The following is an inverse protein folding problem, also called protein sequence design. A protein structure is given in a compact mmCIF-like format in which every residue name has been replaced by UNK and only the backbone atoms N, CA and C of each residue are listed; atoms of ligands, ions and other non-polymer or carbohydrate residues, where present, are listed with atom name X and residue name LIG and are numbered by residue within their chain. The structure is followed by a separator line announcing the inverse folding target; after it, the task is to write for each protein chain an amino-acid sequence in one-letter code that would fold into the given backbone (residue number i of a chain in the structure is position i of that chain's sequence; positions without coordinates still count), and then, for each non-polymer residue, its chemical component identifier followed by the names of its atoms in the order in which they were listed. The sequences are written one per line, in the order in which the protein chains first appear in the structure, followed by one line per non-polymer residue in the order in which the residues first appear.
data_IF_401785971990
#
_entry.id   IF_401785971990
#
_cell.length_a   1.000
_cell.length_b   1.000
_cell.length_c   1.000
_cell.angle_alpha   90.00
_cell.angle_beta   90.00
_cell.angle_gamma   90.00
#
_symmetry.space_group_name_H-M   'P 1'
#
loop_
_entity.id
_entity.type
_entity.pdbx_description
1 polymer ?
#
# COMPACT_ATOMS: atom_id res chain seq x y z
N UNK A 1 0.97 -3.53 -32.12
CA UNK A 1 1.77 -2.67 -31.95
C UNK A 1 2.70 -2.55 -31.51
N UNK A 2 4.31 -2.37 -31.75
CA UNK A 2 5.27 -2.59 -30.30
C UNK A 2 4.97 -1.81 -29.55
N UNK A 3 4.83 -2.25 -27.81
CA UNK A 3 5.13 -1.22 -26.81
C UNK A 3 5.66 -0.40 -26.74
N UNK A 4 5.28 1.01 -26.59
CA UNK A 4 6.02 1.95 -26.17
C UNK A 4 7.40 2.08 -24.76
N UNK A 5 8.21 2.81 -24.96
CA UNK A 5 9.07 2.94 -23.93
C UNK A 5 8.99 3.78 -23.62
N UNK A 6 8.99 3.58 -21.80
CA UNK A 6 8.48 4.92 -21.08
C UNK A 6 9.76 4.93 -19.85
N UNK A 7 10.71 5.96 -19.91
CA UNK A 7 11.50 6.17 -18.74
C UNK A 7 10.76 6.75 -17.45
N UNK A 8 11.32 6.14 -16.76
CA UNK A 8 11.00 6.09 -14.64
C UNK A 8 11.97 7.23 -14.16
N UNK A 9 11.77 8.15 -13.48
CA UNK A 9 12.39 8.33 -12.26
C UNK A 9 12.26 7.46 -11.05
N UNK A 10 13.31 7.13 -10.25
CA UNK A 10 12.76 6.07 -9.22
C UNK A 10 13.77 7.59 -7.89
N UNK A 11 12.66 8.26 -7.17
CA UNK A 11 13.54 8.75 -5.34
C UNK A 11 13.16 7.76 -4.70
N UNK A 12 14.98 7.80 -3.70
CA UNK A 12 14.60 7.28 -2.96
C UNK A 12 15.45 5.68 -2.74
N UNK A 13 16.17 5.24 -2.65
CA UNK A 13 17.45 4.06 -3.11
C UNK A 13 17.00 3.06 -1.82
N UNK A 14 15.91 3.09 -0.90
CA UNK A 14 15.63 2.43 -0.06
C UNK A 14 15.55 0.67 -0.69
N UNK A 15 14.78 -0.02 0.59
CA UNK A 15 15.02 -1.52 -0.03
C UNK A 15 13.01 -1.37 -0.78
N UNK A 16 11.93 -0.28 -0.60
CA UNK A 16 11.19 -0.40 -1.71
C UNK A 16 11.93 -0.38 -3.03
N UNK A 17 12.67 0.81 -3.58
CA UNK A 17 13.12 0.68 -4.83
C UNK A 17 13.57 -0.89 -5.40
N UNK A 18 14.26 -1.50 -4.56
CA UNK A 18 14.61 -3.20 -4.78
C UNK A 18 13.13 -3.34 -5.56
N UNK A 19 12.34 -3.79 -4.79
CA UNK A 19 11.29 -4.11 -5.26
C UNK A 19 10.41 -3.68 -6.62
N UNK A 20 10.32 -2.14 -6.62
CA UNK A 20 10.01 -1.48 -7.83
C UNK A 20 10.81 -1.45 -8.86
N UNK A 21 11.99 -1.79 -8.84
CA UNK A 21 13.05 -2.31 -9.92
C UNK A 21 12.76 -3.48 -10.46
N UNK A 22 12.24 -4.40 -9.66
CA UNK A 22 12.20 -5.75 -10.29
C UNK A 22 10.73 -5.78 -10.72
N UNK A 23 9.92 -4.94 -10.56
CA UNK A 23 8.74 -5.17 -10.85
C UNK A 23 8.31 -4.18 -12.54
N UNK A 24 9.46 -2.97 -12.78
CA UNK A 24 9.78 -2.39 -14.31
C UNK A 24 10.29 -3.80 -15.00
N UNK A 25 11.21 -4.54 -14.60
CA UNK A 25 11.82 -5.60 -15.33
C UNK A 25 11.11 -6.81 -15.69
N UNK A 26 10.58 -7.20 -14.21
CA UNK A 26 9.18 -8.14 -15.07
C UNK A 26 8.03 -7.67 -15.76
N UNK A 27 7.37 -6.71 -15.27
CA UNK A 27 6.37 -6.66 -16.04
C UNK A 27 5.79 -7.25 -17.40
N UNK A 28 7.03 -6.45 -18.56
CA UNK A 28 6.80 -6.81 -20.09
C UNK A 28 7.27 -8.94 -20.03
N UNK A 29 7.63 -9.21 -18.86
CA UNK A 29 7.85 -10.93 -19.15
C UNK A 29 6.80 -11.25 -18.90
N UNK A 30 6.17 -10.67 -17.89
CA UNK A 30 4.46 -11.70 -17.33
C UNK A 30 3.34 -11.21 -18.40
N UNK A 31 3.32 -9.85 -18.55
CA UNK A 31 2.72 -9.61 -19.44
C UNK A 31 2.92 -9.02 -20.66
N UNK A 32 2.40 -10.02 -21.87
CA UNK A 32 2.69 -9.33 -23.28
C UNK A 32 1.85 -9.78 -24.02
N UNK A 33 1.53 -9.43 -25.04
CA UNK A 33 2.28 -7.79 -24.88
C UNK A 33 1.97 -6.72 -24.07
N UNK A 34 2.68 -6.22 -23.53
CA UNK A 34 3.33 -5.12 -22.93
C UNK A 34 2.46 -3.99 -23.09
N UNK A 35 1.62 -3.16 -21.85
CA UNK A 35 1.33 -1.79 -22.47
C UNK A 35 1.81 -0.74 -22.52
N UNK A 36 3.57 -1.34 -21.80
CA UNK A 36 4.62 -0.45 -22.05
C UNK A 36 6.06 -0.81 -22.06
N UNK A 37 6.98 -0.63 -22.25
CA UNK A 37 8.62 -1.08 -21.67
C UNK A 37 9.15 0.01 -20.73
N UNK A 38 9.36 -0.08 -19.37
CA UNK A 38 9.78 0.86 -18.12
C UNK A 38 11.19 0.36 -18.81
N UNK A 39 11.44 1.96 -18.53
CA UNK A 39 12.53 2.30 -19.01
C UNK A 39 13.32 2.91 -17.63
N UNK A 40 13.93 2.34 -17.18
CA UNK A 40 15.08 3.00 -15.90
C UNK A 40 16.06 3.86 -15.83
N UNK A 41 15.99 4.97 -15.81
CA UNK A 41 16.07 6.19 -16.25
C UNK A 41 16.93 6.52 -15.36
N UNK A 42 16.64 7.21 -14.39
CA UNK A 42 16.97 7.92 -13.40
C UNK A 42 17.00 7.15 -12.10
N UNK A 43 17.88 6.94 -11.10
CA UNK A 43 17.27 6.44 -9.30
C UNK A 43 17.89 8.17 -8.17
N UNK A 44 17.86 8.42 -7.41
CA UNK A 44 17.85 9.28 -6.71
C UNK A 44 17.97 8.86 -5.15
N UNK A 45 18.77 9.06 -4.36
CA UNK A 45 19.48 9.14 -2.90
C UNK A 45 20.29 10.07 -3.18
N UNK A 46 19.51 10.96 -1.83
CA UNK A 46 20.62 11.80 -1.32
C UNK A 46 22.15 11.82 -0.63
N UNK A 47 22.31 10.54 -0.53
CA UNK A 47 23.75 9.80 -0.08
C UNK A 47 24.09 9.65 -1.58
N UNK A 48 24.63 9.84 -2.21
CA UNK A 48 25.51 10.09 -3.45
C UNK A 48 26.25 8.26 -3.35
N UNK A 49 26.78 8.02 -2.18
CA UNK A 49 26.93 6.32 -2.36
C UNK A 49 26.25 5.47 -2.84
N UNK A 50 25.16 5.75 -1.74
CA UNK A 50 23.56 4.85 -2.12
C UNK A 50 23.15 5.03 -3.76
N UNK A 51 23.29 6.18 -3.92
CA UNK A 51 22.53 6.18 -5.07
C UNK A 51 23.49 5.52 -6.38
N UNK A 52 24.45 5.66 -6.42
CA UNK A 52 25.80 5.13 -6.90
C UNK A 52 25.57 3.90 -6.93
N UNK A 53 25.52 3.01 -6.09
CA UNK A 53 24.85 1.67 -5.41
C UNK A 53 23.73 1.01 -6.10
N UNK A 54 22.94 2.25 -5.85
CA UNK A 54 21.54 1.48 -6.34
C UNK A 54 21.00 1.82 -8.34
N UNK A 55 22.16 2.83 -8.82
CA UNK A 55 22.26 2.64 -9.79
C UNK A 55 22.69 1.57 -10.29
N UNK A 56 23.84 1.27 -9.91
CA UNK A 56 24.42 -0.29 -10.63
C UNK A 56 23.83 -1.18 -10.49
N UNK A 57 23.79 -1.92 -8.96
CA UNK A 57 22.67 -2.60 -7.93
C UNK A 57 20.92 -3.25 -8.76
N UNK A 58 20.85 -2.00 -8.98
CA UNK A 58 19.12 -2.07 -9.40
C UNK A 58 18.69 -1.65 -11.25
N UNK A 59 20.11 -1.56 -11.58
CA UNK A 59 20.37 -1.09 -13.20
C UNK A 59 19.66 0.14 -13.78
N UNK A 60 20.03 1.17 -13.17
CA UNK A 60 19.37 2.28 -13.43
C UNK A 60 20.12 3.12 -14.63
N UNK A 61 19.90 3.98 -15.74
CA UNK A 61 21.24 4.58 -16.69
C UNK A 61 21.47 5.55 -16.38
N UNK A 62 21.40 6.30 -14.92
CA UNK A 62 22.02 7.23 -14.01
C UNK A 62 21.12 7.27 -12.78
N UNK A 63 22.16 8.04 -12.09
CA UNK A 63 22.40 8.68 -10.36
C UNK A 63 22.09 9.85 -10.56
N UNK A 64 21.44 10.64 -9.33
CA UNK A 64 21.50 11.99 -8.89
C UNK A 64 21.45 12.10 -7.54
N UNK A 65 22.00 12.76 -6.40
CA UNK A 65 21.68 13.16 -5.37
C UNK A 65 20.67 14.32 -5.42
N UNK A 66 19.87 14.89 -6.16
CA UNK A 66 18.67 15.91 -6.11
C UNK A 66 17.97 15.20 -7.23
N UNK A 67 16.54 15.49 -6.22
CA UNK A 67 15.08 14.86 -7.05
C UNK A 67 14.76 15.60 -8.26
N UNK A 68 15.04 17.21 -7.72
CA UNK A 68 14.99 18.18 -8.78
C UNK A 68 15.69 17.69 -10.36
N UNK A 69 16.83 16.84 -10.68
CA UNK A 69 17.16 16.42 -11.74
C UNK A 69 15.92 15.34 -12.40
N UNK A 70 15.41 14.66 -11.35
CA UNK A 70 13.87 13.99 -12.04
C UNK A 70 12.84 14.84 -12.68
N UNK A 71 12.91 15.42 -11.47
CA UNK A 71 11.42 16.59 -12.33
C UNK A 71 11.69 17.15 -13.14
N UNK A 72 12.87 17.83 -13.49
CA UNK A 72 13.48 18.59 -14.43
C UNK A 72 13.55 18.16 -15.87
N UNK A 73 14.39 16.79 -16.10
CA UNK A 73 14.46 16.13 -17.14
C UNK A 73 13.00 15.72 -18.10
N UNK A 74 13.32 16.44 -19.28
CA UNK A 74 12.17 16.26 -20.24
C UNK A 74 11.70 14.85 -20.83
N UNK A 75 12.65 13.66 -20.77
CA UNK A 75 12.86 12.97 -21.11
C UNK A 75 12.48 11.45 -20.21
N UNK A 76 11.87 12.10 -19.42
CA UNK A 76 10.99 11.16 -17.50
C UNK A 76 9.45 11.07 -17.86
N UNK A 77 8.61 10.45 -18.36
CA UNK A 77 7.59 10.71 -18.20
C UNK A 77 6.75 10.10 -16.60
N UNK A 78 7.29 9.33 -16.47
CA UNK A 78 6.57 8.73 -14.97
C UNK A 78 7.87 9.19 -13.42
N UNK A 79 7.66 9.42 -12.32
CA UNK A 79 7.87 9.51 -11.16
C UNK A 79 7.56 8.69 -10.34
N UNK A 80 8.27 7.29 -9.90
CA UNK A 80 8.28 6.94 -8.70
C UNK A 80 9.35 7.34 -7.28
N UNK A 81 7.73 7.30 -6.25
CA UNK A 81 8.66 7.98 -5.25
C UNK A 81 8.11 6.98 -4.02
N UNK A 82 9.59 6.34 -3.32
CA UNK A 82 9.88 5.38 -2.30
C UNK A 82 10.59 6.05 -1.40
N UNK A 83 10.53 7.55 -0.82
CA UNK A 83 11.27 7.95 -0.05
C UNK A 83 9.85 7.81 1.24
N UNK A 84 10.57 8.71 2.70
CA UNK A 84 9.83 8.41 3.78
C UNK A 84 8.42 8.84 3.33
N UNK A 85 7.64 9.36 4.22
CA UNK A 85 6.13 9.70 4.52
C UNK A 85 6.05 11.63 4.05
N UNK A 86 6.95 11.48 4.89
CA UNK A 86 6.89 13.47 4.70
C UNK A 86 7.54 14.41 3.92
N UNK A 87 7.89 13.61 2.95
CA UNK A 87 8.34 14.75 1.29
C UNK A 87 7.28 13.75 0.69
N UNK A 88 6.66 13.16 0.73
CA UNK A 88 5.85 12.66 -0.30
C UNK A 88 5.21 14.22 -1.41
N UNK A 89 4.47 14.54 -0.80
CA UNK A 89 3.97 15.82 -1.00
C UNK A 89 4.46 16.73 -1.78
N UNK A 90 5.72 17.23 -1.15
CA UNK A 90 6.60 18.21 -2.35
C UNK A 90 6.84 17.36 -3.47
N UNK A 91 7.22 16.10 -3.54
CA UNK A 91 7.84 15.37 -4.54
C UNK A 91 6.96 15.68 -5.74
N UNK A 92 5.69 14.65 -5.25
CA UNK A 92 4.38 14.51 -6.00
C UNK A 92 3.52 15.98 -6.55
N UNK A 93 3.82 16.80 -5.71
CA UNK A 93 2.88 18.25 -6.45
C UNK A 93 3.92 18.64 -7.38
N UNK A 94 5.14 18.61 -7.36
CA UNK A 94 6.51 19.06 -8.13
C UNK A 94 6.52 18.47 -9.69
N UNK A 95 6.27 16.91 -9.37
CA UNK A 95 5.81 16.28 -10.31
C UNK A 95 4.45 16.44 -11.53
N UNK A 96 3.55 16.63 -10.80
CA UNK A 96 2.67 16.72 -11.23
C UNK A 96 2.33 18.05 -12.13
N UNK A 97 2.82 19.18 -11.34
CA UNK A 97 3.18 20.57 -11.95
C UNK A 97 3.79 20.45 -13.29
N UNK A 98 5.07 19.77 -13.65
CA UNK A 98 5.85 18.94 -14.52
C UNK A 98 5.33 18.22 -15.61
N UNK A 99 3.82 17.70 -15.22
CA UNK A 99 3.43 16.78 -15.95
C UNK A 99 3.54 15.42 -16.13
N UNK A 100 4.28 14.44 -15.26
CA UNK A 100 5.09 13.72 -14.58
C UNK A 100 3.68 12.81 -14.21
N UNK A 101 3.33 11.51 -14.73
CA UNK A 101 2.49 10.38 -14.25
C UNK A 101 3.35 9.97 -12.21
N UNK A 102 2.78 9.37 -11.86
CA UNK A 102 3.38 9.34 -10.68
C UNK A 102 2.83 8.09 -9.74
N UNK A 103 3.55 7.56 -9.29
CA UNK A 103 3.14 6.08 -8.38
C UNK A 103 3.88 6.91 -7.17
N UNK A 104 3.46 6.58 -6.00
CA UNK A 104 3.83 6.90 -4.45
C UNK A 104 3.48 5.68 -3.35
N UNK A 105 4.67 5.92 -3.16
CA UNK A 105 4.34 4.84 -1.39
C UNK A 105 3.39 5.19 -0.99
N UNK A 106 2.81 4.41 0.11
CA UNK A 106 1.95 4.68 1.28
C UNK A 106 2.59 4.99 2.43
N UNK A 107 2.02 5.52 3.28
CA UNK A 107 0.85 6.73 3.18
C UNK A 107 0.81 7.64 2.25
N UNK A 108 -0.20 8.71 1.90
CA UNK A 108 -0.17 9.11 0.46
C UNK A 108 0.45 10.43 1.01
N UNK A 109 0.59 11.06 2.08
CA UNK A 109 1.22 12.28 2.80
C UNK A 109 0.98 12.05 4.31
N UNK A 110 1.91 12.70 5.04
CA UNK A 110 1.25 12.94 6.61
C UNK A 110 0.12 13.52 7.18
N UNK A 111 -0.17 14.00 6.16
CA UNK A 111 -2.03 14.79 6.92
C UNK A 111 -2.43 14.81 5.48
N UNK A 112 -3.83 14.51 5.94
CA UNK A 112 -4.92 14.64 5.17
C UNK A 112 -4.94 15.94 4.11
N UNK A 113 -4.46 17.07 4.23
CA UNK A 113 -4.65 18.31 3.95
C UNK A 113 -3.27 18.01 2.83
N UNK A 114 -2.12 17.71 2.95
CA UNK A 114 -1.18 17.32 2.00
C UNK A 114 -1.50 16.24 1.06
N UNK A 115 -2.35 15.40 1.40
CA UNK A 115 -2.43 14.40 0.77
C UNK A 115 -4.10 15.12 -0.50
N UNK A 116 -4.67 15.85 -0.08
CA UNK A 116 -5.61 16.75 -0.67
C UNK A 116 -4.64 17.66 -1.93
N UNK A 117 -4.40 18.51 -1.01
CA UNK A 117 -2.91 19.49 -2.51
C UNK A 117 -2.32 18.34 -3.43
N UNK A 118 -1.97 17.27 -3.07
CA UNK A 118 -1.26 16.06 -4.45
C UNK A 118 -2.60 16.13 -5.49
N UNK A 119 -3.39 15.31 -4.46
CA UNK A 119 -4.83 15.07 -5.09
C UNK A 119 -5.33 16.07 -6.24
N UNK A 120 -5.47 17.20 -5.56
CA UNK A 120 -6.24 18.38 -6.12
C UNK A 120 -5.17 18.93 -8.04
N UNK A 121 -3.82 18.99 -7.58
CA UNK A 121 -2.87 19.03 -8.08
C UNK A 121 -2.33 18.31 -8.71
N UNK A 122 -2.96 16.98 -9.13
CA UNK A 122 -2.49 15.69 -10.21
C UNK A 122 -3.89 16.06 -10.79
N UNK A 123 -4.97 16.21 -10.35
CA UNK A 123 -6.12 16.61 -10.72
C UNK A 123 -5.70 17.57 -12.30
N UNK A 124 -5.66 18.42 -11.63
CA UNK A 124 -5.63 20.20 -12.33
C UNK A 124 -4.72 19.99 -13.58
N UNK A 125 -3.20 18.71 -13.42
CA UNK A 125 -2.64 18.97 -14.36
C UNK A 125 -2.63 17.41 -15.17
N UNK A 126 -3.94 17.12 -14.85
CA UNK A 126 -3.92 15.87 -16.30
C UNK A 126 -3.55 14.64 -16.12
N UNK A 127 -2.98 14.48 -14.38
CA UNK A 127 -1.79 13.37 -14.10
C UNK A 127 -2.40 12.40 -13.95
N UNK A 128 -1.88 10.93 -14.47
CA UNK A 128 -2.81 9.91 -13.80
C UNK A 128 -1.63 9.39 -12.57
N UNK A 129 -2.53 9.39 -11.72
CA UNK A 129 -1.94 8.86 -10.22
C UNK A 129 -2.02 7.15 -9.48
N UNK A 130 -0.82 6.80 -8.88
CA UNK A 130 -1.05 5.61 -8.30
C UNK A 130 -0.64 5.64 -6.94
N UNK A 131 -1.21 4.73 -6.33
CA UNK A 131 -0.92 5.04 -4.61
C UNK A 131 -0.21 3.36 -4.25
N UNK A 132 0.81 2.96 -3.97
CA UNK A 132 1.15 1.52 -3.59
C UNK A 132 0.38 0.46 -2.63
N UNK A 133 -1.11 0.37 -3.06
CA UNK A 133 -1.26 -0.41 -2.16
C UNK A 133 -1.47 -2.03 -2.43
N UNK A 134 -0.08 -2.46 -2.92
CA UNK A 134 0.26 -3.24 -3.61
C UNK A 134 -0.63 -4.80 -3.00
N UNK A 135 -0.20 -4.56 -1.89
CA UNK A 135 -1.64 -6.35 -1.49
C UNK A 135 -2.49 -6.50 -2.16
N UNK A 136 -3.66 -5.50 -2.28
CA UNK A 136 -5.19 -5.52 -2.81
C UNK A 136 -4.96 -5.91 -4.56
N UNK A 137 -3.74 -5.90 -4.84
CA UNK A 137 -3.36 -6.82 -6.24
C UNK A 137 -2.12 -8.02 -6.40
N UNK A 138 -3.02 -8.96 -4.75
CA UNK A 138 -2.60 -10.40 -4.78
C UNK A 138 -4.01 -10.90 -5.30
N UNK A 139 -3.26 -11.75 -6.45
CA UNK A 139 -4.82 -12.75 -6.83
C UNK A 139 -5.52 -12.80 -6.48
N UNK A 140 -5.12 -13.52 -5.30
CA UNK A 140 -6.57 -14.04 -4.27
C UNK A 140 -7.48 -12.90 -3.61
N UNK A 141 -6.80 -11.68 -3.35
CA UNK A 141 -7.48 -10.42 -3.15
C UNK A 141 -8.48 -10.06 -3.96
N UNK A 142 -7.99 -10.46 -5.30
CA UNK A 142 -8.70 -9.69 -6.87
C UNK A 142 -9.85 -10.57 -6.83
N UNK A 143 -9.99 -11.96 -6.83
CA UNK A 143 -10.29 -13.20 -6.92
C UNK A 143 -11.72 -12.89 -5.71
N UNK A 144 -11.65 -12.36 -4.85
CA UNK A 144 -12.57 -11.90 -3.68
C UNK A 144 -13.13 -11.01 -3.84
N UNK A 145 -12.67 -9.73 -4.45
CA UNK A 145 -13.52 -8.51 -4.96
C UNK A 145 -14.45 -9.27 -6.39
N UNK A 146 -13.64 -10.52 -6.78
CA UNK A 146 -14.54 -10.92 -8.33
C UNK A 146 -16.00 -11.63 -7.93
N UNK A 147 -15.55 -12.51 -6.45
CA UNK A 147 -16.66 -13.20 -5.76
C UNK A 147 -18.17 -12.13 -4.67
N UNK A 148 -17.40 -10.98 -4.92
CA UNK A 148 -18.27 -9.79 -4.19
C UNK A 148 -19.00 -9.19 -5.59
N UNK A 149 -18.46 -9.13 -6.29
CA UNK A 149 -18.60 -8.50 -7.20
C UNK A 149 -20.20 -9.46 -8.25
N UNK A 150 -19.85 -10.52 -8.55
CA UNK A 150 -21.02 -11.43 -8.96
C UNK A 150 -21.87 -11.82 -8.36
N UNK A 151 -21.86 -10.94 -7.13
CA UNK A 151 -23.33 -11.47 -5.37
C UNK A 151 -22.72 -13.08 -4.94
N UNK A 152 -21.60 -13.89 -5.62
CA UNK A 152 -21.49 -14.81 -5.17
C UNK A 152 -21.88 -15.43 -3.66
N UNK A 153 -21.45 -14.53 -2.89
CA UNK A 153 -21.55 -13.98 -1.46
C UNK A 153 -23.00 -13.47 -0.80
N UNK A 154 -23.93 -13.30 -1.49
CA UNK A 154 -24.77 -11.77 -1.38
C UNK A 154 -24.59 -10.25 -0.99
N UNK A 155 -25.46 -10.06 -0.16
CA UNK A 155 -24.71 -8.54 0.20
C UNK A 155 -23.97 -8.90 1.57
N UNK A 156 -23.19 -8.28 1.16
CA UNK A 156 -21.94 -7.88 2.63
C UNK A 156 -22.58 -7.52 3.86
N UNK A 157 -22.65 -8.41 4.77
CA UNK A 157 -23.09 -8.28 6.33
C UNK A 157 -21.62 -7.63 7.15
N UNK A 158 -20.67 -7.83 7.34
CA UNK A 158 -19.92 -7.10 7.94
C UNK A 158 -18.52 -7.79 7.68
N UNK A 159 -17.23 -6.79 8.14
CA UNK A 159 -15.80 -7.19 7.99
C UNK A 159 -14.80 -7.32 9.04
N UNK A 160 -14.03 -8.39 9.14
CA UNK A 160 -13.03 -8.43 9.86
C UNK A 160 -11.56 -8.32 9.34
N UNK A 161 -10.64 -7.22 9.39
CA UNK A 161 -9.29 -7.29 8.89
C UNK A 161 -8.12 -7.38 10.18
N UNK A 162 -7.38 -7.72 9.43
CA UNK A 162 -6.04 -7.46 10.37
C UNK A 162 -4.82 -7.39 9.98
N UNK A 163 -3.73 -6.84 10.04
CA UNK A 163 -2.57 -6.38 9.75
C UNK A 163 -1.18 -6.60 11.45
N UNK A 164 -0.94 -7.94 11.41
CA UNK A 164 -0.29 -8.42 12.83
C UNK A 164 0.96 -8.40 12.13
N UNK A 165 2.38 -8.23 13.05
CA UNK A 165 3.53 -7.94 13.15
C UNK A 165 4.48 -8.33 14.14
N UNK A 166 5.85 -8.70 14.08
CA UNK A 166 6.61 -8.70 15.16
C UNK A 166 8.20 -7.77 14.66
N UNK A 167 8.18 -7.22 13.92
CA UNK A 167 9.54 -7.30 13.57
C UNK A 167 10.40 -6.32 14.92
N UNK A 168 9.26 -5.33 15.74
CA UNK A 168 9.79 -4.78 15.99
C UNK A 168 9.06 -5.11 17.95
N UNK A 169 8.80 -6.16 18.10
CA UNK A 169 8.02 -6.59 19.34
C UNK A 169 9.30 -6.38 20.22
N UNK A 170 10.52 -6.77 20.15
CA UNK A 170 11.73 -6.49 20.58
C UNK A 170 11.89 -4.93 21.56
N UNK A 171 12.00 -4.50 22.27
CA UNK A 171 12.24 -3.83 22.93
C UNK A 171 13.53 -2.28 22.04
N UNK A 172 14.81 -3.79 22.16
CA UNK A 172 15.86 -3.33 21.68
C UNK A 172 15.80 -3.06 20.03
N UNK A 173 15.03 -3.55 19.71
CA UNK A 173 14.92 -2.70 18.03
C UNK A 173 15.49 -1.22 18.30
N UNK A 174 15.85 -0.77 17.38
CA UNK A 174 16.33 0.43 17.20
C UNK A 174 15.26 1.57 16.37
N UNK A 175 15.49 2.11 16.77
CA UNK A 175 14.64 3.51 16.23
C UNK A 175 14.81 4.59 15.31
N UNK A 176 14.06 3.76 13.62
CA UNK A 176 14.03 4.10 13.09
C UNK A 176 13.14 5.63 12.90
N UNK A 177 12.69 5.98 11.30
CA UNK A 177 11.91 7.02 11.13
C UNK A 177 10.78 6.48 11.21
N UNK A 178 10.50 5.11 11.65
CA UNK A 178 9.13 4.72 11.70
C UNK A 178 8.46 4.94 12.77
N UNK A 179 9.05 5.10 13.63
CA UNK A 179 8.36 5.54 15.28
C UNK A 179 8.72 7.05 15.78
N UNK A 180 8.89 7.39 14.66
CA UNK A 180 9.05 9.47 15.19
C UNK A 180 7.84 9.81 14.32
N UNK A 181 6.81 10.58 14.83
CA UNK A 181 5.76 10.96 14.61
C UNK A 181 6.06 12.21 13.07
N UNK A 182 7.10 13.07 13.51
CA UNK A 182 7.32 13.94 12.55
C UNK A 182 7.53 13.79 10.87
N UNK A 183 7.73 12.17 10.75
CA UNK A 183 8.52 11.46 9.97
C UNK A 183 7.59 10.66 9.22
N UNK A 184 6.84 10.03 9.69
CA UNK A 184 5.94 9.29 9.83
C UNK A 184 4.26 9.43 9.92
N UNK A 185 4.40 9.95 10.31
CA UNK A 185 2.81 10.42 10.47
C UNK A 185 1.84 9.62 11.71
N UNK A 186 1.98 8.31 11.83
CA UNK A 186 1.37 7.26 12.28
C UNK A 186 2.24 6.36 12.42
N UNK A 187 2.21 5.20 13.39
CA UNK A 187 3.23 3.95 13.41
C UNK A 187 2.14 2.46 13.05
N UNK A 188 1.96 2.05 13.82
CA UNK A 188 0.96 1.15 13.24
C UNK A 188 0.29 1.12 12.20
N UNK A 189 -0.95 2.08 12.19
CA UNK A 189 -2.19 2.51 12.01
C UNK A 189 -1.29 2.77 10.29
N UNK A 190 -0.86 4.24 9.97
CA UNK A 190 -0.46 4.50 8.76
C UNK A 190 0.87 3.47 8.26
N UNK A 191 1.41 2.55 8.75
CA UNK A 191 2.55 1.93 8.15
C UNK A 191 1.87 0.51 7.50
N UNK A 192 0.87 -0.02 8.46
CA UNK A 192 0.34 -1.26 7.90
C UNK A 192 -1.13 -1.14 8.27
N UNK A 193 -2.02 -0.63 9.20
CA UNK A 193 -3.70 -0.49 9.02
C UNK A 193 -4.23 0.17 8.16
N UNK A 194 -3.50 0.76 7.55
CA UNK A 194 -3.72 1.69 5.98
C UNK A 194 -4.03 0.45 4.55
N UNK A 195 -2.89 -0.48 4.99
CA UNK A 195 -3.53 -1.49 3.62
C UNK A 195 -4.63 -2.44 4.21
N UNK A 196 -4.90 -2.53 5.34
CA UNK A 196 -6.57 -3.43 5.94
C UNK A 196 -7.43 -2.27 5.17
N UNK A 197 -7.23 -0.70 5.58
CA UNK A 197 -8.06 0.49 5.33
C UNK A 197 -8.43 0.04 4.03
N UNK A 198 -7.60 0.08 2.97
CA UNK A 198 -7.36 -0.08 1.49
C UNK A 198 -8.49 -1.43 1.22
N UNK A 199 -7.97 -2.26 1.68
CA UNK A 199 -8.80 -3.37 1.49
C UNK A 199 -10.07 -3.47 1.74
N UNK A 200 -10.89 -2.84 2.70
CA UNK A 200 -12.26 -2.80 3.11
C UNK A 200 -12.82 -1.52 2.39
N UNK A 201 -11.84 -0.73 2.28
CA UNK A 201 -13.00 0.09 0.58
C UNK A 201 -12.64 -0.29 -0.40
N UNK A 202 -11.91 -1.59 -0.99
CA UNK A 202 -12.23 -2.04 -1.86
C UNK A 202 -13.13 -2.97 -2.24
N UNK A 203 -12.92 -3.69 -1.05
CA UNK A 203 -14.04 -5.55 -1.19
C UNK A 203 -15.76 -5.18 -0.57
N UNK A 204 -15.61 -3.87 0.20
CA UNK A 204 -17.18 -3.26 0.94
C UNK A 204 -17.22 -2.32 0.62
N UNK A 205 -16.56 -1.06 0.95
CA UNK A 205 -17.21 0.39 0.42
C UNK A 205 -16.82 1.17 1.51
N UNK A 206 -17.09 2.39 1.08
CA UNK A 206 -16.50 3.72 1.69
C UNK A 206 -16.84 3.93 3.19
N UNK A 207 -15.84 4.34 4.33
CA UNK A 207 -16.37 4.52 5.83
C UNK A 207 -17.32 5.38 5.82
N UNK A 208 -18.18 5.32 6.61
CA UNK A 208 -18.80 6.84 7.47
C UNK A 208 -18.32 7.15 8.45
N UNK A 209 -18.04 6.00 9.68
CA UNK A 209 -17.65 6.65 11.05
C UNK A 209 -17.02 5.23 11.61
N UNK A 210 -16.23 5.81 12.55
CA UNK A 210 -15.01 4.90 13.27
C UNK A 210 -15.05 4.97 14.46
N UNK A 211 -15.21 4.33 15.69
CA UNK A 211 -14.79 4.03 16.83
C UNK A 211 -13.01 3.44 17.38
N UNK A 212 -12.53 4.47 17.43
CA UNK A 212 -10.98 3.34 17.85
C UNK A 212 -9.88 4.10 18.88
N UNK A 213 -9.49 2.51 19.41
CA UNK A 213 -8.05 2.85 20.14
C UNK A 213 -6.88 2.80 19.83
N UNK A 214 -5.80 3.78 20.33
CA UNK A 214 -4.58 3.25 19.98
C UNK A 214 -3.84 2.74 21.31
N UNK A 215 -2.59 2.43 21.06
CA UNK A 215 -1.56 2.41 22.12
C UNK A 215 -0.25 2.02 21.44
N UNK A 216 0.97 2.68 22.44
CA UNK A 216 2.36 2.62 22.63
C UNK A 216 3.02 1.81 23.47
N UNK A 217 3.54 0.39 23.56
CA UNK A 217 3.71 -0.73 24.45
C UNK A 217 5.48 -0.28 24.90
N UNK A 218 5.89 -0.07 23.29
CA UNK A 218 7.44 0.57 23.72
C UNK A 218 7.72 1.72 23.70
N UNK A 219 7.60 2.71 24.93
CA UNK A 219 8.33 3.93 24.74
C UNK A 219 9.27 4.39 24.34
N UNK A 220 10.23 3.71 24.82
CA UNK A 220 11.92 4.33 24.23
C UNK A 220 12.43 3.24 24.03
N UNK A 221 13.16 3.47 22.39
CA UNK A 221 13.92 2.15 21.61
C UNK A 221 15.50 2.99 21.32
N UNK A 222 16.36 2.61 21.09
CA UNK A 222 17.62 2.41 21.24
C UNK A 222 17.85 3.65 19.48
N UNK A 223 19.12 4.41 19.90
CA UNK A 223 19.21 5.09 18.60
C UNK A 223 19.65 4.37 16.93
N UNK A 224 19.67 4.07 16.02
CA UNK A 224 19.97 3.84 15.17
C UNK A 224 21.34 4.57 14.97
N UNK A 225 22.53 4.28 14.54
CA UNK A 225 23.30 4.76 13.83
C UNK A 225 24.22 5.12 12.76
N UNK A 226 23.16 3.95 12.00
CA UNK A 226 22.86 3.36 10.42
C UNK A 226 21.66 4.06 10.11
N UNK A 227 22.19 4.71 8.48
CA UNK A 227 21.07 5.21 7.42
C UNK A 227 19.90 4.73 6.96
N UNK A 228 20.37 3.41 7.26
CA UNK A 228 18.92 2.59 6.34
C UNK A 228 18.65 1.96 7.65
N UNK A 229 16.63 2.06 7.47
CA UNK A 229 15.75 1.33 7.65
C UNK A 229 15.68 -0.15 7.59
N UNK A 230 16.09 -1.25 8.56
CA UNK A 230 16.04 -2.64 8.44
C UNK A 230 15.33 -3.21 9.23
N UNK A 231 13.83 -2.65 9.09
CA UNK A 231 12.95 -3.47 10.09
C UNK A 231 13.11 -4.42 11.65
N UNK A 232 14.32 -3.36 11.98
CA UNK A 232 14.44 -4.11 12.94
C UNK A 232 15.38 -4.72 12.96
N UNK A 233 16.23 -5.29 12.08
CA UNK A 233 17.32 -6.08 12.36
C UNK A 233 18.83 -5.36 12.21
N UNK A 234 18.90 -4.38 12.86
CA UNK A 234 20.34 -3.51 12.81
C UNK A 234 20.33 -3.90 14.16
N UNK A 235 21.88 -4.65 14.14
CA UNK A 235 22.15 -4.79 15.67
C UNK A 235 22.60 -3.61 16.62
N UNK A 236 21.68 -3.27 18.17
CA UNK A 236 22.42 -2.13 18.59
C UNK A 236 23.89 -2.50 19.41
N UNK A 237 24.85 -1.78 19.49
CA UNK A 237 25.68 -1.67 20.87
C UNK A 237 25.12 -1.55 22.42
N UNK A 238 25.74 -2.23 23.29
CA UNK A 238 25.05 -2.40 25.00
C UNK A 238 25.08 -0.80 25.31
N UNK A 239 24.28 -0.38 25.87
CA UNK A 239 24.26 1.19 26.14
C UNK A 239 23.91 2.46 25.23
N UNK A 240 23.72 2.09 23.90
CA UNK A 240 23.38 2.44 22.72
C UNK A 240 21.64 3.83 23.56
N UNK A 241 22.21 5.30 23.73
CA UNK A 241 21.18 5.86 23.78
C UNK A 241 19.88 5.53 23.65
N UNK A 242 18.74 5.78 24.72
CA UNK A 242 16.97 5.80 23.64
C UNK A 242 16.59 6.92 23.81
N UNK A 243 15.71 7.06 22.51
CA UNK A 243 15.08 8.26 22.73
C UNK A 243 13.52 7.59 22.37
N UNK A 244 12.71 8.34 22.73
CA UNK A 244 11.05 8.32 22.86
C UNK A 244 10.69 7.53 21.31
N UNK A 245 9.68 6.98 21.24
CA UNK A 245 8.49 6.59 20.57
C UNK A 245 7.53 7.48 20.58
N UNK A 246 7.03 8.17 19.86
CA UNK A 246 5.66 9.60 19.80
C UNK A 246 4.72 8.69 19.04
N UNK A 247 4.42 7.85 18.41
CA UNK A 247 3.93 6.79 17.43
C UNK A 247 2.63 5.59 18.35
N UNK A 248 1.92 4.99 17.51
CA UNK A 248 1.11 4.01 17.75
C UNK A 248 2.15 2.78 17.92
N UNK A 249 2.33 1.35 18.63
CA UNK A 249 2.78 0.39 18.01
C UNK A 249 1.57 -0.39 18.05
N UNK A 250 0.63 -0.53 18.30
CA UNK A 250 -1.38 -1.00 18.15
C UNK A 250 -2.37 0.06 17.56
N UNK A 251 -3.37 -0.55 16.75
CA UNK A 251 -4.35 0.42 16.07
C UNK A 251 -5.77 -0.76 16.18
N UNK A 252 -6.66 -0.66 17.17
CA UNK A 252 -8.01 -1.34 16.87
C UNK A 252 -9.32 -0.36 16.90
N UNK A 253 -9.97 -0.31 15.79
CA UNK A 253 -10.99 -0.13 15.68
C UNK A 253 -12.33 -0.64 15.29
N UNK A 254 -13.36 -0.02 15.31
CA UNK A 254 -14.65 -0.30 14.66
C UNK A 254 -15.09 0.40 13.66
N UNK A 255 -15.69 0.14 12.39
CA UNK A 255 -16.23 1.27 11.22
C UNK A 255 -17.58 0.65 11.40
N UNK A 256 -18.36 1.65 11.07
CA UNK A 256 -19.36 1.79 10.04
C UNK A 256 -19.10 1.91 8.43
N UNK A 257 -19.68 1.45 7.90
CA UNK A 257 -19.65 2.14 5.85
C UNK A 257 -20.85 2.39 5.55
N UNK A 258 -20.40 3.03 4.82
CA UNK A 258 -21.53 3.99 3.97
C UNK A 258 -22.73 3.16 3.26
N UNK A 259 -22.54 1.78 3.32
CA UNK A 259 -23.38 0.83 2.49
C UNK A 259 -24.11 0.44 3.70
N UNK A 260 -24.14 0.72 4.89
CA UNK A 260 -24.30 -0.46 6.33
C UNK A 260 -23.95 -1.41 6.77
N UNK A 261 -23.08 -1.72 5.80
CA UNK A 261 -21.59 -2.89 6.68
C UNK A 261 -21.02 -2.53 7.63
N UNK A 262 -20.72 -3.09 8.96
CA UNK A 262 -19.55 -2.65 10.07
C UNK A 262 -18.95 -3.50 9.98
N UNK A 263 -17.71 -3.51 10.84
CA UNK A 263 -16.82 -4.51 11.21
C UNK A 263 -15.85 -3.52 12.01
N UNK A 264 -14.52 -4.52 12.11
CA UNK A 264 -13.38 -4.09 12.94
C UNK A 264 -12.18 -4.54 11.85
N UNK A 265 -11.12 -3.47 12.74
CA UNK A 265 -9.94 -3.65 11.99
C UNK A 265 -8.85 -3.53 13.04
N UNK A 266 -7.91 -4.23 13.32
CA UNK A 266 -6.61 -4.14 14.11
C UNK A 266 -5.16 -4.29 13.74
N UNK A 267 -4.14 -3.83 13.49
CA UNK A 267 -2.98 -3.52 13.16
C UNK A 267 -1.86 -3.45 14.53
N UNK A 268 -1.04 -4.06 14.27
CA UNK A 268 0.17 -4.06 15.53
C UNK A 268 1.32 -4.30 15.29
N UNK A 269 2.78 -3.77 15.66
CA UNK A 269 3.59 -4.22 15.46
C UNK A 269 4.37 -5.24 16.41
N UNK A 270 3.24 -5.63 17.18
CA UNK A 270 4.19 -6.44 18.71
C UNK A 270 3.15 -7.79 18.70
N UNK A 271 3.03 -8.52 17.55
CA UNK A 271 2.26 -9.74 18.07
C UNK A 271 3.06 -11.13 17.73
N UNK A 272 4.09 -10.99 18.88
CA UNK A 272 4.97 -12.64 18.49
C UNK A 272 4.58 -13.87 17.67
N UNK A 273 5.00 -14.09 16.54
CA UNK A 273 4.61 -14.88 15.70
C UNK A 273 3.86 -14.55 14.58
N UNK A 274 3.68 -13.08 14.37
CA UNK A 274 3.02 -13.22 13.56
C UNK A 274 4.43 -12.36 12.17
N UNK A 275 4.33 -12.47 11.77
CA UNK A 275 5.41 -11.74 10.50
C UNK A 275 5.00 -10.46 9.70
N UNK A 276 3.76 -11.45 8.67
CA UNK A 276 3.14 -10.24 7.52
C UNK A 276 1.69 -11.24 7.41
N UNK A 277 0.92 -10.78 8.26
CA UNK A 277 -0.07 -11.51 8.71
C UNK A 277 -1.11 -10.59 8.52
N UNK A 278 -1.62 -10.47 7.08
CA UNK A 278 -2.83 -9.56 6.32
C UNK A 278 -3.76 -10.14 6.33
N UNK A 279 -4.80 -10.40 6.95
CA UNK A 279 -5.97 -10.82 7.25
C UNK A 279 -7.43 -9.94 6.86
N UNK A 280 -8.16 -11.00 6.14
CA UNK A 280 -9.41 -10.65 5.83
C UNK A 280 -10.64 -11.71 6.39
N UNK A 281 -11.92 -11.41 7.05
CA UNK A 281 -13.24 -12.41 6.97
C UNK A 281 -13.91 -11.62 6.58
N UNK A 282 -14.79 -12.23 5.78
CA UNK A 282 -15.97 -11.01 5.20
C UNK A 282 -17.40 -12.17 5.12
N UNK A 283 -18.24 -11.58 6.14
CA UNK A 283 -19.52 -12.38 6.09
C UNK A 283 -20.16 -11.98 4.98
N UNK A 284 -21.42 -12.59 4.24
CA UNK A 284 -22.31 -12.09 3.37
C UNK A 284 -23.73 -12.96 3.96
N UNK A 285 -24.71 -12.40 2.98
CA UNK A 285 -26.20 -13.47 3.42
C UNK A 285 -25.82 -14.78 2.64
N UNK A 286 -25.27 -14.45 1.53
CA UNK A 286 -25.09 -16.21 1.07
C UNK A 286 -23.78 -16.74 1.04
N UNK A 287 -22.59 -16.44 1.84
CA UNK A 287 -21.58 -17.09 2.01
C UNK A 287 -20.40 -15.92 2.60
N UNK A 288 -19.05 -17.00 2.74
CA UNK A 288 -18.11 -16.11 3.67
C UNK A 288 -17.04 -15.83 2.99
N UNK A 289 -15.98 -15.29 2.79
CA UNK A 289 -14.17 -15.38 2.55
C UNK A 289 -13.71 -14.99 3.62
N UNK A 290 -12.65 -15.78 3.39
CA UNK A 290 -11.52 -15.74 4.46
C UNK A 290 -9.84 -15.81 3.86
N UNK A 291 -9.06 -14.98 3.86
CA UNK A 291 -7.94 -14.34 3.06
C UNK A 291 -6.82 -14.26 4.33
N UNK A 292 -5.34 -15.05 4.19
CA UNK A 292 -3.93 -14.58 4.84
C UNK A 292 -2.83 -14.76 3.53
N UNK A 293 -2.89 -13.17 3.92
CA UNK A 293 -1.19 -12.89 2.93
C UNK A 293 0.12 -13.90 3.38
N UNK A 294 0.24 -14.58 4.31
CA UNK A 294 0.99 -15.75 4.72
C UNK A 294 0.77 -16.82 3.76
N UNK A 295 -0.40 -17.35 3.91
CA UNK A 295 -0.24 -18.16 2.55
C UNK A 295 -1.23 -17.23 1.27
N UNK A 296 -0.39 -16.38 0.54
CA UNK A 296 -1.21 -15.69 -0.16
C UNK A 296 -1.78 -16.10 -1.79
N UNK A 297 -1.55 -17.61 -1.79
CA UNK A 297 -2.11 -18.30 -3.07
C UNK A 297 -3.54 -18.73 -2.68
N UNK A 298 -3.83 -18.57 -1.63
CA UNK A 298 -5.16 -19.11 -0.97
C UNK A 298 -6.12 -18.25 -0.96
N UNK A 299 -7.59 -18.51 -1.52
CA UNK A 299 -8.68 -17.75 -0.80
C UNK A 299 -9.59 -19.03 -0.78
N UNK A 300 -9.47 -18.54 0.69
CA UNK A 300 -10.96 -19.74 1.35
C UNK A 300 -12.54 -18.66 0.94
N UNK A 301 -13.33 -20.09 0.34
CA UNK A 301 -14.64 -19.38 0.51
C UNK A 301 -15.82 -20.66 0.89
N UNK A 302 -16.68 -20.10 1.49
CA UNK A 302 -18.04 -20.75 1.83
C UNK A 302 -18.81 -20.39 1.18
N UNK A 303 -19.83 -20.85 -0.02
CA UNK A 303 -21.10 -20.78 -0.43
C UNK A 303 -22.62 -21.32 0.36
N UNK A 304 -23.57 -20.53 0.51
CA UNK A 304 -24.48 -20.72 1.96
C UNK A 304 -25.43 -22.12 0.42
N UNK A 305 -25.48 -21.69 -1.03
CA UNK A 305 -25.91 -23.14 -2.02
C UNK A 305 -25.50 -24.05 -1.63
N UNK A 306 -24.03 -24.49 -0.84
CA UNK A 306 -23.62 -26.09 -1.50
C UNK A 306 -24.78 -26.85 -0.25
N UNK A 307 -24.86 -27.96 -0.97
CA UNK A 307 -25.55 -29.07 -0.23
C UNK A 307 -25.42 -29.34 1.33
N UNK A 308 -26.16 -29.53 1.95
CA UNK A 308 -26.24 -29.38 3.41
C UNK A 308 -24.91 -30.65 4.07
N UNK A 309 -24.97 -31.61 3.11
CA UNK A 309 -23.83 -32.83 3.74
C UNK A 309 -22.16 -32.21 3.33
N UNK A 310 -22.42 -31.06 3.06
CA UNK A 310 -20.60 -31.11 2.49
C UNK A 310 -20.67 -29.41 1.97
N UNK A 311 -21.25 -28.80 2.73
CA UNK A 311 -21.24 -27.22 2.98
C UNK A 311 -19.84 -27.39 3.64
N UNK A 312 -18.52 -26.25 3.52
CA UNK A 312 -17.88 -25.41 4.34
C UNK A 312 -17.07 -24.67 3.61
N UNK A 313 -15.56 -24.11 4.12
CA UNK A 313 -14.47 -23.60 2.97
C UNK A 313 -13.84 -24.03 2.29
N UNK A 314 -13.94 -23.99 1.19
CA UNK A 314 -13.51 -24.38 0.11
C UNK A 314 -12.10 -23.34 -0.33
N UNK A 315 -10.67 -23.98 0.20
CA UNK A 315 -9.58 -23.17 -0.41
C UNK A 315 -8.78 -23.25 -1.67
N UNK A 316 -8.96 -22.03 -2.43
CA UNK A 316 -8.68 -21.94 -3.89
C UNK A 316 -7.65 -21.38 -4.07
N UNK A 317 -6.90 -22.00 -4.62
CA UNK A 317 -5.36 -21.81 -5.30
C UNK A 317 -5.57 -21.07 -5.82
N UNK A 318 -4.85 -19.60 -6.37
CA UNK A 318 -4.53 -18.64 -7.44
C UNK A 318 -4.59 -19.23 -8.85
N UNK A 319 -4.34 -18.84 -9.96
CA UNK A 319 -3.63 -19.44 -11.12
C UNK A 319 -4.06 -19.24 -12.69
N UNK A 320 -4.02 -19.79 -13.68
CA UNK A 320 -4.39 -19.24 -14.67
C UNK A 320 -5.94 -18.73 -14.78
N UNK A 321 -6.88 -19.59 -14.05
CA UNK A 321 -8.65 -19.02 -14.71
C UNK A 321 -8.93 -17.81 -13.40
N UNK A 322 -7.95 -17.29 -13.20
CA UNK A 322 -8.28 -16.67 -11.86
C UNK A 322 -8.03 -14.90 -12.15
N UNK A 323 -8.13 -13.87 -11.47
CA UNK A 323 -7.78 -12.87 -12.19
C UNK A 323 -6.35 -12.32 -12.27
N UNK A 324 -5.94 -11.94 -13.05
CA UNK A 324 -4.24 -11.77 -13.68
C UNK A 324 -3.50 -12.88 -14.05
N UNK A 325 -4.20 -14.30 -13.75
CA UNK A 325 -3.54 -15.28 -14.34
C UNK A 325 -3.42 -15.88 -15.69
N UNK A 326 -3.79 -15.22 -16.82
CA UNK A 326 -2.86 -15.09 -18.08
C UNK A 326 -1.79 -14.46 -17.99
N UNK A 327 -1.17 -13.82 -17.53
CA UNK A 327 0.48 -13.21 -17.24
C UNK A 327 1.18 -13.70 -16.11
N UNK A 328 0.54 -14.71 -15.60
CA UNK A 328 1.00 -15.39 -14.39
C UNK A 328 1.62 -16.78 -14.66
N UNK A 329 2.07 -17.73 -13.41
CA UNK A 329 2.11 -18.98 -13.64
C UNK A 329 1.00 -20.01 -14.19
N UNK A 330 1.67 -21.20 -15.21
CA UNK A 330 0.96 -21.72 -15.34
C UNK A 330 -0.01 -22.58 -15.41
N UNK A 331 0.45 -23.13 -14.01
CA UNK A 331 -0.51 -23.85 -12.76
C UNK A 331 -1.05 -23.21 -11.36
N UNK A 332 -1.74 -23.36 -10.63
CA UNK A 332 -2.17 -23.02 -9.18
C UNK A 332 -1.20 -23.71 -8.67
N UNK A 333 -0.50 -22.81 -7.46
CA UNK A 333 0.48 -22.64 -6.29
C UNK A 333 1.79 -23.30 -6.88
N UNK A 334 2.51 -23.01 -7.83
CA UNK A 334 3.36 -22.78 -8.55
C UNK A 334 4.14 -21.98 -7.42
N UNK A 335 3.61 -20.15 -7.29
CA UNK A 335 3.29 -19.82 -6.34
C UNK A 335 3.82 -18.36 -6.25
N UNK A 336 2.97 -17.60 -5.73
CA UNK A 336 3.25 -15.80 -5.86
C UNK A 336 3.37 -15.37 -4.19
N UNK A 337 4.86 -14.16 -4.77
CA UNK A 337 5.22 -13.73 -3.86
C UNK A 337 4.92 -12.39 -3.60
N UNK A 338 5.87 -11.63 -3.32
CA UNK A 338 5.20 -10.15 -2.87
C UNK A 338 5.70 -9.66 -4.07
N UNK A 339 6.76 -9.91 -5.14
CA UNK A 339 7.10 -9.43 -6.36
C UNK A 339 6.06 -9.21 -7.40
N UNK A 340 5.29 -10.57 -7.53
CA UNK A 340 3.99 -10.47 -8.29
C UNK A 340 3.12 -9.58 -7.93
N UNK A 341 2.93 -8.93 -7.06
CA UNK A 341 1.81 -7.88 -6.50
C UNK A 341 2.28 -6.79 -6.83
N UNK A 342 3.70 -6.22 -7.00
CA UNK A 342 4.41 -5.09 -7.80
C UNK A 342 4.56 -5.44 -9.24
N UNK A 343 4.73 -6.45 -9.73
CA UNK A 343 4.20 -6.64 -10.96
C UNK A 343 3.36 -6.37 -11.81
N UNK A 344 1.99 -7.01 -10.99
CA UNK A 344 0.77 -6.89 -11.52
C UNK A 344 0.31 -5.05 -11.17
N UNK A 345 0.83 -4.51 -9.84
CA UNK A 345 0.64 -2.92 -9.89
C UNK A 345 1.06 -2.10 -10.68
N UNK A 346 3.05 -2.33 -11.57
CA UNK A 346 2.92 -2.07 -12.58
C UNK A 346 1.96 -2.36 -14.06
N UNK A 347 2.03 -3.07 -14.43
CA UNK A 347 0.79 -3.68 -15.18
C UNK A 347 -0.55 -2.62 -15.60
N UNK A 348 -1.12 -2.85 -14.43
CA UNK A 348 -2.09 -1.75 -14.40
C UNK A 348 -2.01 -0.27 -14.36
N UNK A 349 -0.83 0.16 -13.92
CA UNK A 349 -0.53 1.49 -13.92
C UNK A 349 -0.28 1.77 -15.47
N UNK A 350 0.54 0.98 -15.98
CA UNK A 350 0.86 1.11 -17.45
C UNK A 350 0.00 0.91 -18.25
N UNK A 351 -1.22 -0.35 -17.94
CA UNK A 351 -2.30 -0.27 -18.78
C UNK A 351 -3.20 0.96 -19.06
N UNK A 352 -3.28 1.81 -17.33
CA UNK A 352 -4.26 2.60 -17.50
C UNK A 352 -3.52 3.75 -17.98
N UNK A 353 -2.02 4.07 -18.70
CA UNK A 353 -1.32 5.42 -19.36
C UNK A 353 -1.84 4.68 -20.55
N UNK A 354 -2.08 3.47 -21.11
CA UNK A 354 -2.29 2.81 -22.59
C UNK A 354 -3.53 3.63 -22.91
N UNK A 355 -4.27 3.21 -21.80
CA UNK A 355 -6.06 3.37 -22.05
C UNK A 355 -6.17 4.19 -21.69
N UNK A 356 -5.53 5.15 -21.17
CA UNK A 356 -5.85 6.86 -20.81
C UNK A 356 -6.71 6.95 -19.72
N UNK A 357 -7.07 5.81 -18.88
CA UNK A 357 -8.08 5.40 -17.98
C UNK A 357 -7.14 6.08 -16.32
N UNK A 358 -7.92 6.45 -15.03
CA UNK A 358 -7.14 6.71 -13.95
C UNK A 358 -6.77 5.09 -13.77
N UNK A 359 -5.29 5.08 -12.71
CA UNK A 359 -5.35 3.55 -12.21
C UNK A 359 -5.81 3.52 -10.87
N UNK A 360 -5.96 2.67 -10.41
CA UNK A 360 -6.73 2.31 -9.06
C UNK A 360 -5.92 1.48 -7.96
N UNK A 361 -5.16 1.99 -6.99
CA UNK A 361 -6.04 3.29 -6.45
C UNK A 361 -4.82 4.74 -6.74
N UNK A 362 -5.55 5.21 -6.96
CA UNK A 362 -5.07 6.97 -7.20
C UNK A 362 -4.75 7.88 -5.99
N UNK A 363 -4.39 9.29 -6.03
CA UNK A 363 -4.19 9.74 -5.06
C UNK A 363 -5.70 10.24 -4.76
N UNK A 364 -6.78 9.99 -5.01
CA UNK A 364 -8.31 10.38 -4.46
C UNK A 364 -8.55 9.30 -3.09
N UNK A 365 -7.87 7.96 -3.78
CA UNK A 365 -7.87 6.95 -2.77
C UNK A 365 -7.05 7.12 -1.66
N UNK A 366 -6.01 7.42 -2.14
CA UNK A 366 -4.71 7.49 -0.93
C UNK A 366 -5.61 8.85 -0.12
N UNK A 367 -5.93 10.32 -0.79
CA UNK A 367 -6.33 11.27 0.30
C UNK A 367 -7.63 10.29 0.93
N UNK A 368 -8.42 9.31 0.55
CA UNK A 368 -9.51 8.98 1.49
C UNK A 368 -8.66 8.40 2.43
N UNK A 369 -7.94 7.57 2.10
CA UNK A 369 -7.58 6.73 3.38
C UNK A 369 -6.97 8.12 4.39
N UNK A 370 -6.31 8.82 3.93
CA UNK A 370 -5.90 10.12 4.84
C UNK A 370 -6.26 10.72 5.59
N UNK A 371 -8.05 10.62 5.47
CA UNK A 371 -9.30 11.27 6.00
C UNK A 371 -9.76 10.07 6.95
N UNK A 372 -10.04 9.19 6.83
CA UNK A 372 -10.00 7.99 7.63
C UNK A 372 -9.21 7.92 8.47
N UNK A 373 -7.67 7.72 8.42
CA UNK A 373 -6.78 7.48 9.28
C UNK A 373 -6.68 8.87 10.94
N UNK A 374 -6.82 9.92 9.84
CA UNK A 374 -7.45 11.05 10.51
C UNK A 374 -8.74 10.74 11.62
N UNK A 375 -9.62 10.02 11.45
CA UNK A 375 -10.93 10.28 12.02
C UNK A 375 -10.54 8.97 12.93
N UNK A 376 -9.64 7.90 12.80
CA UNK A 376 -9.64 7.05 13.65
C UNK A 376 -8.35 7.92 14.69
N UNK A 377 -7.48 8.06 14.53
CA UNK A 377 -6.51 9.04 15.59
C UNK A 377 -6.84 10.28 16.55
N UNK A 378 -8.23 10.51 15.87
CA UNK A 378 -9.05 11.63 15.92
C UNK A 378 -9.82 10.90 17.62
N UNK A 379 -10.87 9.62 16.74
CA UNK A 379 -11.23 8.73 17.51
C UNK A 379 -10.50 8.31 19.10
N UNK A 380 -9.16 7.91 18.60
CA UNK A 380 -8.77 7.34 19.81
C UNK A 380 -8.08 8.48 20.70
N UNK A 381 -8.42 9.60 20.27
CA UNK A 381 -7.99 10.41 21.40
C UNK A 381 -8.72 10.76 22.60
N UNK A 382 -10.11 11.05 21.52
CA UNK A 382 -11.61 11.59 22.23
C UNK A 382 -12.35 10.24 22.77
N UNK A 383 -11.81 9.58 22.46
CA UNK A 383 -12.65 7.63 23.19
C UNK A 383 -14.21 8.09 22.48
N UNK A 384 -14.33 8.73 21.20
CA UNK A 384 -15.98 8.80 20.86
C UNK A 384 -15.89 8.42 19.26
N UNK A 385 -17.46 7.75 18.73
CA UNK A 385 -17.33 7.63 17.46
C UNK A 385 -17.11 9.12 16.67
N UNK A 386 -16.47 8.73 15.94
CA UNK A 386 -15.91 10.09 14.42
C UNK A 386 -16.76 9.65 13.32
N UNK A 387 -17.20 11.23 12.72
CA UNK A 387 -17.50 10.59 11.20
C UNK A 387 -16.24 11.26 10.37
N UNK A 388 -15.96 10.01 9.20
CA UNK A 388 -15.34 10.31 8.49
C UNK A 388 -15.43 11.38 7.30
N UNK A 389 -15.08 12.59 7.05
CA UNK A 389 -14.90 13.68 6.60
C UNK A 389 -15.39 13.29 4.67
N UNK A 390 -16.22 13.51 4.36
CA UNK A 390 -16.87 13.02 2.79
C UNK A 390 -15.33 14.38 1.68
N UNK A 391 -15.21 13.29 1.10
CA UNK A 391 -14.00 13.08 0.01
C UNK A 391 -14.03 14.98 -0.70
N UNK A 392 -15.51 15.25 -0.80
CA UNK A 392 -16.38 15.82 -1.85
C UNK A 392 -16.97 17.02 -1.49
N UNK A 393 -16.35 17.40 0.38
CA UNK A 393 -17.24 18.45 1.37
C UNK A 393 -16.63 19.86 0.95
N UNK A 394 -15.58 19.82 0.36
CA UNK A 394 -15.19 21.64 -0.25
C UNK A 394 -15.16 21.65 -1.36
N UNK A 395 -16.66 21.49 -1.93
CA UNK A 395 -16.57 23.11 -3.07
C UNK A 395 -16.21 22.38 -4.26
N UNK A 396 -16.11 20.93 -4.99
CA UNK A 396 -15.93 20.52 -5.81
C UNK A 396 -16.74 18.92 -6.44
N UNK A 397 -17.73 19.53 -7.11
CA UNK A 397 -18.69 18.32 -7.85
C UNK A 397 -17.60 17.30 -7.79
N UNK A 398 -17.77 15.93 -7.05
CA UNK A 398 -18.06 14.69 -7.40
C UNK A 398 -18.74 14.55 -9.04
#
# INVERSE_FOLDING_TARGET
MKPEKINIGLIGAGFMAKAHSIAYAGMPMFFWPAPAIPVKKMIVDMNESVARDAKEKLAFEAYSTDWHDIINDPDISVVDICTPNNVHAEIAVAAAKAGKHIICEKPLALTSDEAKEMYLTAKKNHVKTMVAFNYRKTPAVQLAKKYIDEGAIGEILDFRGTYLQDWSADPDSPLSWRFQKDICGSGALGDIGTHVVDMLRFLVGDFKRVNARTATYIKERPLQTGMSDSLGNARVEQNTPKKAVDVDDQCIFMVECTNGAFGSIEATRNAWGRNNYITFEIHGTEGSIFFNYERRDELQVCFAGDAADRRGFRTVYTGPNHPYGSGLWPIPALGIGYTETKIIECYDFFRSLQEDTEPVPNFRDGYAVELISDAILKSAQTHEWTDVKDLCADSDPC
#
